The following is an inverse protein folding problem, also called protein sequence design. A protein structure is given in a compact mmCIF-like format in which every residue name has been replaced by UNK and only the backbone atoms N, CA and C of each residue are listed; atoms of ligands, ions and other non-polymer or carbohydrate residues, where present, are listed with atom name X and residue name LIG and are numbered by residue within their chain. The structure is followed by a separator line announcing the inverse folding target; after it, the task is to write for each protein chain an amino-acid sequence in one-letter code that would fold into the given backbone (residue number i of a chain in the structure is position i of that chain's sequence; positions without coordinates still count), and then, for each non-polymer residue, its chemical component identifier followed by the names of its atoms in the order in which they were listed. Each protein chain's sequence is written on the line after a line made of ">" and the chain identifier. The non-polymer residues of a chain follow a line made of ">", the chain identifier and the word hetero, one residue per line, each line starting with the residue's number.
data_IF_246190200743
#
_entry.id   IF_246190200743
#
_cell.length_a   1.000
_cell.length_b   1.000
_cell.length_c   1.000
_cell.angle_alpha   90.00
_cell.angle_beta   90.00
_cell.angle_gamma   90.00
#
_symmetry.space_group_name_H-M   'P 1'
#
loop_
_entity.id
_entity.type
_entity.pdbx_description
1 polymer ?
#
# COMPACT_ATOMS: atom_id res chain seq x y z
N UNK A 1 11.69 14.25 -15.10
CA UNK A 1 10.71 13.11 -15.17
C UNK A 1 11.01 11.84 -15.96
N UNK A 2 11.51 10.90 -15.76
CA UNK A 2 11.80 10.16 -16.90
C UNK A 2 10.87 8.78 -17.36
N UNK A 3 10.72 9.09 -18.54
CA UNK A 3 9.34 7.98 -18.47
C UNK A 3 9.33 6.66 -17.70
N UNK A 4 10.54 6.49 -18.10
CA UNK A 4 10.46 4.76 -17.35
C UNK A 4 10.29 4.48 -15.82
N UNK A 5 10.07 5.73 -15.04
CA UNK A 5 9.62 5.96 -13.37
C UNK A 5 8.45 6.00 -13.76
N UNK A 6 7.88 6.21 -14.78
CA UNK A 6 6.36 6.31 -14.91
C UNK A 6 5.42 5.54 -15.11
N UNK A 7 6.19 4.79 -15.93
CA UNK A 7 5.85 3.21 -16.51
C UNK A 7 6.09 2.63 -14.94
N UNK A 8 7.37 2.10 -14.53
CA UNK A 8 7.34 1.55 -13.14
C UNK A 8 6.47 1.95 -12.14
N UNK A 9 5.93 3.27 -12.00
CA UNK A 9 4.67 3.11 -10.98
C UNK A 9 3.13 2.84 -11.72
N UNK A 10 3.28 2.72 -12.96
CA UNK A 10 1.68 2.08 -13.65
C UNK A 10 1.81 0.85 -13.35
N UNK A 11 2.83 0.48 -13.34
CA UNK A 11 3.21 -1.04 -13.79
C UNK A 11 2.73 -1.22 -11.72
N UNK A 12 3.72 -0.73 -10.75
CA UNK A 12 3.34 -0.69 -9.80
C UNK A 12 1.63 -0.90 -8.97
N UNK A 13 1.11 0.32 -9.43
CA UNK A 13 -0.60 0.31 -9.23
C UNK A 13 -1.10 -0.72 -9.75
N UNK A 14 -0.98 -1.41 -10.88
CA UNK A 14 -1.55 -2.74 -11.41
C UNK A 14 -1.22 -3.80 -10.56
N UNK A 15 -0.07 -4.03 -10.32
CA UNK A 15 0.71 -5.06 -9.39
C UNK A 15 -0.22 -5.12 -8.44
N UNK A 16 -0.31 -3.44 -7.83
CA UNK A 16 -1.26 -3.93 -6.36
C UNK A 16 -2.26 -4.58 -6.56
N UNK A 17 -3.33 -3.71 -7.38
CA UNK A 17 -4.66 -3.75 -7.74
C UNK A 17 -5.23 -5.04 -7.57
N UNK A 18 -4.31 -6.06 -8.39
CA UNK A 18 -4.39 -7.57 -8.31
C UNK A 18 -3.69 -8.32 -7.77
N UNK A 19 -2.78 -7.79 -6.27
CA UNK A 19 -2.61 -9.03 -5.26
C UNK A 19 -3.52 -8.20 -4.11
N UNK A 20 -4.50 -6.82 -4.03
CA UNK A 20 -5.73 -7.07 -3.23
C UNK A 20 -6.57 -7.74 -3.80
N UNK A 21 -7.22 -7.96 -5.47
CA UNK A 21 -7.82 -8.99 -5.94
C UNK A 21 -7.93 -10.42 -5.63
N UNK A 22 -6.51 -10.58 -5.82
CA UNK A 22 -6.39 -12.33 -5.12
C UNK A 22 -5.94 -12.52 -3.96
N UNK A 23 -6.03 -11.59 -2.71
CA UNK A 23 -6.32 -11.51 -1.87
C UNK A 23 -7.55 -11.15 -1.26
N UNK A 24 -8.20 -10.75 -1.81
CA UNK A 24 -9.66 -10.67 -1.55
C UNK A 24 -10.11 -12.13 -1.94
N UNK A 25 -10.05 -12.29 -3.10
CA UNK A 25 -10.61 -13.92 -3.94
C UNK A 25 -10.30 -14.99 -2.54
N UNK A 26 -8.51 -15.13 -2.05
CA UNK A 26 -8.38 -16.38 -1.42
C UNK A 26 -9.83 -16.19 -0.07
N UNK A 27 -9.76 -14.84 0.62
CA UNK A 27 -11.18 -14.65 1.98
C UNK A 27 -12.28 -14.95 1.48
N UNK A 28 -12.41 -14.85 0.43
CA UNK A 28 -14.25 -15.30 -0.26
C UNK A 28 -14.79 -16.59 -0.63
N UNK A 29 -13.04 -17.53 -1.26
CA UNK A 29 -13.32 -18.77 -2.01
C UNK A 29 -13.70 -19.77 -0.74
N UNK A 30 -13.10 -19.51 0.56
CA UNK A 30 -12.84 -20.45 1.13
C UNK A 30 -13.79 -20.04 2.73
N UNK A 31 -15.23 -21.00 2.85
CA UNK A 31 -16.35 -20.25 3.72
C UNK A 31 -15.83 -21.16 4.62
N UNK A 32 -15.08 -22.44 5.03
CA UNK A 32 -14.86 -23.45 5.86
C UNK A 32 -13.64 -23.30 6.20
N UNK A 33 -13.57 -23.00 8.14
CA UNK A 33 -12.59 -22.84 8.52
C UNK A 33 -12.04 -24.15 8.71
N UNK A 34 -12.63 -25.28 8.63
CA UNK A 34 -11.12 -26.85 8.46
C UNK A 34 -10.12 -26.71 7.22
N UNK A 35 -10.43 -26.06 6.21
CA UNK A 35 -9.69 -25.59 5.52
C UNK A 35 -8.90 -24.17 5.47
N UNK A 36 -8.87 -23.61 6.26
CA UNK A 36 -8.89 -22.16 6.34
C UNK A 36 -6.93 -21.95 5.51
N UNK A 37 -7.04 -21.24 4.51
CA UNK A 37 -5.90 -21.16 3.19
C UNK A 37 -4.68 -19.82 4.31
N UNK A 38 -4.18 -20.53 5.82
CA UNK A 38 -3.21 -19.39 6.53
C UNK A 38 -2.09 -19.11 5.59
N UNK A 39 -1.18 -20.16 5.52
CA UNK A 39 -0.08 -19.92 4.42
C UNK A 39 -0.59 -19.35 3.31
N UNK A 40 -1.06 -19.32 2.13
CA UNK A 40 -1.90 -18.92 1.36
C UNK A 40 -2.10 -17.11 1.42
N UNK A 41 -2.82 -17.35 2.33
CA UNK A 41 -2.95 -15.45 2.75
C UNK A 41 -1.80 -14.86 3.66
N UNK A 42 -1.25 -15.25 4.52
CA UNK A 42 -0.15 -14.69 4.61
C UNK A 42 1.03 -14.62 3.69
N UNK A 43 1.16 -15.68 2.16
CA UNK A 43 2.02 -15.35 1.75
C UNK A 43 1.37 -14.16 0.65
N UNK A 44 0.73 -14.39 0.42
CA UNK A 44 -0.31 -13.10 -0.27
C UNK A 44 -0.16 -11.26 0.49
N UNK A 45 -0.48 -11.44 1.79
CA UNK A 45 -0.19 -10.02 2.71
C UNK A 45 0.98 -9.50 2.56
N UNK A 46 2.18 -10.89 2.70
CA UNK A 46 3.67 -10.17 2.33
C UNK A 46 3.98 -9.90 0.84
N UNK A 47 3.31 -10.67 -0.05
CA UNK A 47 3.71 -9.74 -1.56
C UNK A 47 3.33 -8.31 -1.49
N UNK A 48 1.93 -8.08 -1.38
CA UNK A 48 1.22 -6.90 -1.00
C UNK A 48 2.44 -5.84 -0.46
N UNK A 49 2.85 -6.35 0.79
CA UNK A 49 3.59 -5.45 1.23
C UNK A 49 4.97 -5.26 0.93
N UNK A 50 5.44 -6.08 0.01
CA UNK A 50 6.66 -5.91 -0.59
C UNK A 50 6.05 -4.97 -1.92
N UNK A 51 5.38 -5.30 -2.55
CA UNK A 51 4.83 -4.48 -4.11
C UNK A 51 4.97 -3.02 -3.46
N UNK A 52 3.73 -2.74 -2.47
CA UNK A 52 3.14 -1.55 -1.86
C UNK A 52 4.78 -0.83 -1.36
N UNK A 53 5.76 -1.28 -0.87
CA UNK A 53 6.56 -0.60 -0.31
C UNK A 53 7.62 0.00 -1.51
N UNK A 54 8.05 -1.11 -2.41
CA UNK A 54 8.59 -0.65 -3.82
C UNK A 54 7.68 0.98 -3.98
N UNK A 55 6.27 0.81 -4.30
CA UNK A 55 5.67 1.72 -5.31
C UNK A 55 5.59 2.97 -4.58
N UNK A 56 5.67 2.88 -3.36
CA UNK A 56 5.49 4.72 -2.64
C UNK A 56 6.88 4.72 -2.15
N UNK A 57 8.03 4.14 -1.82
CA UNK A 57 9.36 4.14 -2.64
C UNK A 57 9.57 4.90 -3.35
N UNK A 58 9.14 4.69 -4.51
CA UNK A 58 9.26 5.40 -5.69
C UNK A 58 8.35 6.53 -5.84
N UNK A 59 7.34 6.80 -5.16
CA UNK A 59 6.79 8.00 -5.04
C UNK A 59 7.28 8.84 -4.49
N UNK A 60 8.00 8.57 -3.28
CA UNK A 60 8.50 9.36 -2.30
C UNK A 60 9.87 9.70 -3.00
N UNK A 61 10.31 9.02 -3.63
CA UNK A 61 11.55 9.80 -4.06
C UNK A 61 12.04 10.22 -5.37
N UNK A 62 11.03 10.06 -6.15
CA UNK A 62 10.96 10.98 -7.91
C UNK A 62 9.53 11.74 -7.88
N UNK A 63 8.65 11.31 -7.11
CA UNK A 63 7.48 12.06 -7.35
C UNK A 63 7.35 13.30 -6.07
N UNK A 64 7.29 13.16 -5.41
CA UNK A 64 6.84 14.00 -3.73
C UNK A 64 7.88 15.68 -4.34
N UNK A 65 9.61 15.13 -4.35
CA UNK A 65 10.12 16.16 -4.72
C UNK A 65 9.89 17.17 -6.07
N UNK A 66 9.33 16.67 -6.89
CA UNK A 66 8.36 17.32 -8.06
C UNK A 66 7.90 18.63 -7.46
N UNK A 67 6.93 18.18 -6.49
CA UNK A 67 5.86 18.91 -5.86
C UNK A 67 6.80 20.42 -5.19
N UNK A 68 5.91 21.41 -5.69
CA UNK A 68 6.57 22.78 -5.59
C UNK A 68 6.42 23.39 -4.18
N UNK A 69 7.44 23.90 -2.75
CA UNK A 69 7.06 24.06 -1.85
C UNK A 69 6.11 25.56 -1.64
N UNK A 70 5.85 26.01 -2.66
CA UNK A 70 5.70 27.61 -2.81
C UNK A 70 4.07 27.89 -2.75
N UNK A 71 3.33 28.30 -1.58
CA UNK A 71 2.52 29.17 -1.15
C UNK A 71 2.98 30.47 -1.81
N UNK A 72 3.50 30.94 -2.52
CA UNK A 72 3.86 32.36 -3.48
C UNK A 72 3.10 33.03 -4.09
N UNK A 73 2.68 32.26 -4.48
CA UNK A 73 1.34 32.46 -5.62
C UNK A 73 0.04 31.75 -5.75
N UNK A 74 -0.18 31.32 -4.16
CA UNK A 74 -1.59 31.21 -4.43
C UNK A 74 -2.63 32.20 -3.84
N UNK A 75 -3.56 32.30 -4.79
CA UNK A 75 -5.16 33.26 -4.43
C UNK A 75 -5.08 33.13 -3.15
N UNK A 76 -5.52 34.60 -2.10
CA UNK A 76 -6.19 34.63 -0.94
C UNK A 76 -6.98 33.82 -1.06
N UNK A 77 -7.04 32.75 -0.61
CA UNK A 77 -8.91 31.74 -0.45
C UNK A 77 -8.27 30.20 -0.77
N UNK A 78 -7.00 30.19 -0.98
CA UNK A 78 -6.56 28.50 -1.19
C UNK A 78 -6.43 27.90 -0.01
N UNK A 79 -7.54 26.69 -0.17
CA UNK A 79 -7.60 25.43 1.19
C UNK A 79 -5.87 25.46 0.56
N UNK A 80 -5.32 24.96 1.97
CA UNK A 80 -4.11 24.56 2.75
C UNK A 80 -3.09 24.13 1.55
N UNK A 81 -2.41 24.52 0.74
CA UNK A 81 -1.37 24.32 0.02
C UNK A 81 -1.60 23.00 0.39
N UNK A 82 -1.44 22.08 -0.82
CA UNK A 82 -0.89 20.22 -0.68
C UNK A 82 0.45 20.36 -1.27
N UNK A 83 1.44 21.15 -0.27
CA UNK A 83 2.67 20.91 -1.26
C UNK A 83 3.85 19.80 -0.48
N UNK A 84 5.07 20.07 -0.79
CA UNK A 84 5.86 18.54 -0.38
C UNK A 84 5.92 18.02 0.40
N UNK A 85 5.81 18.72 1.87
CA UNK A 85 6.28 18.58 2.81
C UNK A 85 4.46 17.43 3.45
N UNK A 86 3.47 18.25 2.87
CA UNK A 86 2.17 17.28 3.24
C UNK A 86 2.19 16.20 2.63
N UNK A 87 2.54 16.01 1.27
CA UNK A 87 2.68 14.87 0.79
C UNK A 87 3.52 13.96 1.02
N UNK A 88 4.34 14.66 1.46
CA UNK A 88 5.85 13.79 1.73
C UNK A 88 5.05 12.73 3.22
N UNK A 89 4.75 13.50 4.64
CA UNK A 89 3.67 13.14 5.60
C UNK A 89 2.82 12.20 5.55
N UNK A 90 2.15 12.52 4.18
CA UNK A 90 0.70 11.64 4.27
C UNK A 90 1.16 10.51 3.50
N UNK A 91 2.45 10.25 2.38
CA UNK A 91 2.62 8.87 1.93
C UNK A 91 3.02 8.16 3.29
N UNK A 92 3.80 8.59 3.61
CA UNK A 92 4.88 8.22 4.83
C UNK A 92 3.79 7.61 6.18
N UNK A 93 2.59 8.46 6.52
CA UNK A 93 1.32 7.60 7.49
C UNK A 93 0.92 7.01 6.60
N UNK A 94 0.42 6.61 5.01
CA UNK A 94 -0.10 5.78 4.65
C UNK A 94 0.83 4.69 4.60
N UNK A 95 2.15 4.06 4.23
CA UNK A 95 3.03 3.11 4.58
C UNK A 95 2.83 2.69 5.67
N UNK A 96 2.97 3.48 6.89
CA UNK A 96 2.92 2.75 8.04
C UNK A 96 1.50 2.02 8.89
N UNK A 97 0.39 2.98 8.64
CA UNK A 97 -1.16 2.08 8.29
C UNK A 97 -1.08 0.94 7.68
N UNK A 98 -0.98 1.00 6.61
CA UNK A 98 -1.14 -0.15 5.77
C UNK A 98 0.65 -1.78 6.61
N UNK A 99 1.36 -1.05 6.64
CA UNK A 99 2.19 -2.27 7.14
C UNK A 99 1.59 -2.52 8.57
N UNK A 100 1.34 -1.72 8.98
CA UNK A 100 0.08 -2.13 10.79
C UNK A 100 -1.09 -3.31 10.16
N UNK A 101 -2.16 -2.77 9.30
CA UNK A 101 -2.96 -3.22 8.89
C UNK A 101 -2.53 -4.95 8.44
N UNK A 102 -1.32 -5.04 7.56
CA UNK A 102 -0.66 -6.54 7.45
C UNK A 102 -0.45 -7.09 8.19
N UNK A 103 0.45 -6.73 9.08
CA UNK A 103 1.19 -7.27 10.32
C UNK A 103 -0.24 -7.75 11.57
N UNK A 104 -1.62 -6.72 11.65
CA UNK A 104 -2.02 -7.40 12.34
C UNK A 104 -3.30 -8.88 11.06
N UNK A 105 -2.99 -8.35 9.71
CA UNK A 105 -3.57 -9.26 9.39
C UNK A 105 -3.03 -11.14 9.52
N UNK A 106 -2.04 -11.26 9.17
CA UNK A 106 -0.96 -12.17 9.04
C UNK A 106 -0.78 -12.56 10.63
N UNK A 107 -1.00 -12.00 11.86
CA UNK A 107 -1.23 -12.41 12.96
C UNK A 107 -2.60 -12.90 13.41
N UNK A 108 -3.52 -12.09 12.72
CA UNK A 108 -5.06 -13.28 12.77
C UNK A 108 -5.29 -14.27 12.27
N UNK A 109 -4.41 -14.32 10.74
CA UNK A 109 -4.41 -15.58 10.31
C UNK A 109 -3.57 -17.19 10.96
N UNK A 110 -2.87 -16.15 11.37
CA UNK A 110 -1.64 -17.51 12.52
C UNK A 110 -2.92 -17.30 13.39
N UNK A 111 -3.66 -16.67 14.42
CA UNK A 111 -4.00 -17.11 15.57
C UNK A 111 -5.48 -17.86 15.02
N UNK A 112 -5.64 -18.12 14.00
CA UNK A 112 -6.68 -18.62 13.67
C UNK A 112 -6.39 -19.99 13.25
N UNK A 113 -5.38 -19.84 12.62
CA UNK A 113 -4.40 -21.11 12.57
C UNK A 113 -4.20 -22.28 13.84
N UNK A 114 -3.87 -21.77 15.19
CA UNK A 114 -3.69 -21.97 15.94
C UNK A 114 -4.79 -22.73 17.07
N UNK A 115 -5.95 -21.58 16.57
CA UNK A 115 -7.39 -22.67 17.30
C UNK A 115 -7.75 -23.72 15.94
N UNK A 116 -7.09 -23.75 15.13
CA UNK A 116 -8.30 -25.05 14.38
C UNK A 116 -7.43 -26.22 14.88
N UNK A 117 -6.02 -26.49 14.45
CA UNK A 117 -5.08 -27.64 15.05
C UNK A 117 -5.59 -28.19 16.38
#
# INVERSE_FOLDING_TARGET
>A
MCTDQLEKLTESALTLQLDIADFKQILTDQTLLQEFPSKRLIKRANTMKAHLGSALFLVLVYYVPIIPDNDDHQPVGSSPAHNRLYFHDWFNEWFNIFNLSIHNVIKTVESIEDNIQ
#
